data_IF_092322730343
#
_entry.id   IF_092322730343
#
_cell.length_a   1.000
_cell.length_b   1.000
_cell.length_c   1.000
_cell.angle_alpha   90.00
_cell.angle_beta   90.00
_cell.angle_gamma   90.00
#
_symmetry.space_group_name_H-M   'P 1'
#
loop_
_entity.id
_entity.type
_entity.pdbx_description
1 polymer ?
#
# COMPACT_ATOMS: atom_id res chain seq x y z
N UNK A 1 -1.15 33.07 -5.38
CA UNK A 1 0.55 31.83 -5.50
C UNK A 1 1.85 33.04 -5.42
N UNK A 2 2.29 32.80 -4.12
CA UNK A 2 3.88 33.86 -4.11
C UNK A 2 4.97 33.10 -5.34
N UNK A 3 5.24 33.89 -5.76
CA UNK A 3 6.81 33.84 -6.98
C UNK A 3 8.01 33.55 -5.69
N UNK A 4 8.87 32.62 -6.75
CA UNK A 4 9.95 32.10 -5.99
C UNK A 4 11.13 33.62 -5.84
N UNK A 5 10.73 34.82 -6.14
CA UNK A 5 11.38 35.83 -5.35
C UNK A 5 10.44 36.43 -4.28
N UNK A 6 9.36 36.31 -4.12
CA UNK A 6 8.53 36.81 -2.64
C UNK A 6 8.75 35.52 -1.54
N UNK A 7 9.34 34.57 -2.08
CA UNK A 7 9.39 33.56 -1.04
C UNK A 7 11.16 33.95 -0.59
N UNK A 8 12.03 34.13 -1.34
CA UNK A 8 12.69 34.99 -0.83
C UNK A 8 13.08 36.18 -0.51
N UNK A 9 12.38 37.08 -0.47
CA UNK A 9 11.97 38.35 0.34
C UNK A 9 11.03 38.14 1.75
N UNK A 10 10.41 37.00 1.81
CA UNK A 10 9.69 36.38 3.06
C UNK A 10 10.68 36.18 4.16
N UNK A 11 11.46 35.09 3.34
CA UNK A 11 12.63 34.48 4.65
C UNK A 11 13.81 35.76 4.47
N UNK A 12 13.92 36.52 4.30
CA UNK A 12 15.13 37.51 4.04
C UNK A 12 16.74 36.74 3.92
N UNK A 13 16.64 36.09 2.95
CA UNK A 13 17.64 35.25 2.15
C UNK A 13 18.14 35.72 1.09
N UNK A 14 18.48 37.21 1.13
CA UNK A 14 19.17 37.86 0.20
C UNK A 14 20.23 38.94 1.00
N UNK A 15 21.10 38.30 1.57
CA UNK A 15 22.27 39.33 2.24
C UNK A 15 22.89 40.52 1.66
N UNK A 16 22.71 41.82 2.27
CA UNK A 16 23.59 42.98 1.99
C UNK A 16 23.03 44.18 0.85
N UNK A 17 23.08 45.07 1.43
CA UNK A 17 23.43 46.73 1.07
C UNK A 17 22.07 46.97 0.12
N UNK A 18 21.32 47.76 0.25
CA UNK A 18 20.79 49.48 0.18
C UNK A 18 19.69 49.74 0.62
N UNK A 19 19.59 49.65 2.27
CA UNK A 19 18.64 50.33 2.36
C UNK A 19 18.97 51.66 3.04
N UNK A 20 17.77 52.58 1.60
CA UNK A 20 17.90 54.05 2.13
C UNK A 20 16.00 54.07 2.09
N UNK A 21 15.77 54.76 3.07
CA UNK A 21 14.07 54.76 2.89
C UNK A 21 13.47 55.65 1.91
N UNK A 22 12.18 54.74 0.94
CA UNK A 22 11.92 54.98 0.51
C UNK A 22 11.18 56.20 0.82
N UNK A 23 10.75 57.95 0.32
CA UNK A 23 10.09 58.77 0.37
C UNK A 23 8.67 58.85 0.22
N UNK A 24 7.73 59.01 0.62
CA UNK A 24 6.36 59.07 -0.21
C UNK A 24 5.84 59.75 -1.27
N UNK A 25 7.00 59.97 -2.00
CA UNK A 25 6.77 60.99 -2.99
C UNK A 25 7.10 59.70 -4.52
N UNK A 26 7.64 58.61 -4.32
CA UNK A 26 7.38 57.95 -5.72
C UNK A 26 5.91 56.71 -5.88
N UNK A 27 4.78 57.48 -4.96
CA UNK A 27 3.60 57.02 -4.93
C UNK A 27 2.61 57.62 -6.02
N UNK A 28 2.86 58.67 -6.27
CA UNK A 28 2.04 59.45 -6.84
C UNK A 28 2.32 60.26 -8.38
N UNK A 29 1.84 59.30 -9.79
CA UNK A 29 1.39 59.83 -11.18
C UNK A 29 2.80 60.26 -11.80
N UNK A 30 2.57 59.03 -13.02
CA UNK A 30 1.96 59.33 -14.40
C UNK A 30 3.00 59.02 -15.48
N UNK A 31 2.00 58.48 -16.61
CA UNK A 31 1.91 58.14 -17.87
C UNK A 31 3.25 58.82 -18.73
N UNK A 32 4.51 57.76 -18.85
CA UNK A 32 5.56 57.75 -20.26
C UNK A 32 5.73 56.98 -20.46
N UNK A 33 5.07 56.88 -22.06
CA UNK A 33 5.73 55.47 -22.87
C UNK A 33 6.99 55.70 -22.79
N UNK A 34 8.24 54.92 -22.65
CA UNK A 34 9.88 54.51 -22.69
C UNK A 34 10.11 53.90 -23.98
N UNK A 35 11.14 54.58 -25.12
CA UNK A 35 11.26 53.95 -26.27
C UNK A 35 12.10 52.24 -26.09
N UNK A 36 12.11 51.75 -26.33
CA UNK A 36 13.37 50.25 -26.57
C UNK A 36 14.56 51.47 -26.66
N UNK A 37 15.23 50.62 -26.14
CA UNK A 37 16.69 50.56 -26.71
C UNK A 37 17.16 48.89 -26.65
N UNK A 38 17.59 48.25 -27.29
CA UNK A 38 18.43 47.22 -27.18
C UNK A 38 19.94 47.09 -26.97
N UNK A 39 19.93 46.19 -25.65
CA UNK A 39 21.25 45.99 -25.43
C UNK A 39 21.67 45.25 -26.32
N UNK A 40 22.60 45.64 -27.03
CA UNK A 40 23.61 44.59 -27.56
C UNK A 40 24.47 43.59 -26.38
N UNK A 41 23.63 42.22 -26.50
CA UNK A 41 24.64 40.99 -25.81
C UNK A 41 25.77 40.50 -26.81
N UNK A 42 26.62 40.96 -26.84
CA UNK A 42 27.43 40.21 -27.33
C UNK A 42 27.94 38.66 -27.16
N UNK A 43 26.86 37.13 -28.09
CA UNK A 43 26.67 36.32 -28.44
C UNK A 43 28.45 35.68 -29.03
N UNK A 44 28.91 35.55 -28.12
CA UNK A 44 30.25 34.26 -27.78
C UNK A 44 29.52 33.21 -29.06
N UNK A 45 30.56 32.42 -30.12
CA UNK A 45 29.59 31.60 -31.20
C UNK A 45 30.27 30.18 -30.28
N UNK A 46 29.30 29.35 -30.07
CA UNK A 46 29.86 27.77 -29.70
C UNK A 46 30.50 27.33 -30.48
N UNK A 47 32.16 27.22 -30.21
CA UNK A 47 32.81 26.41 -30.06
C UNK A 47 32.98 25.42 -31.29
N UNK A 48 33.51 25.23 -32.57
CA UNK A 48 33.50 23.92 -33.13
C UNK A 48 33.72 22.30 -32.75
N UNK A 49 33.12 21.62 -32.78
CA UNK A 49 33.34 20.59 -31.86
C UNK A 49 32.57 19.94 -30.51
N UNK A 50 32.19 21.11 -30.34
CA UNK A 50 31.23 20.93 -28.84
C UNK A 50 29.47 20.63 -29.24
N UNK A 51 29.28 19.33 -28.36
CA UNK A 51 27.69 19.34 -29.05
C UNK A 51 26.79 20.42 -27.88
N UNK A 52 25.66 21.00 -28.61
CA UNK A 52 24.68 21.87 -28.29
C UNK A 52 24.24 21.60 -26.79
N UNK A 53 24.49 20.71 -26.62
CA UNK A 53 23.76 19.91 -25.01
C UNK A 53 24.77 20.09 -24.04
N UNK A 54 26.04 19.84 -24.78
CA UNK A 54 27.20 20.38 -23.36
C UNK A 54 27.31 21.99 -23.26
N UNK A 55 27.59 22.82 -24.44
CA UNK A 55 27.51 24.01 -24.24
C UNK A 55 26.23 24.92 -23.53
N UNK A 56 25.17 23.42 -23.76
CA UNK A 56 24.16 24.27 -23.26
C UNK A 56 24.08 24.12 -21.25
N UNK A 57 24.85 23.38 -20.90
CA UNK A 57 25.55 22.91 -19.59
C UNK A 57 25.93 24.07 -19.58
N UNK A 58 27.77 24.62 -19.85
CA UNK A 58 27.84 25.41 -19.49
C UNK A 58 27.32 26.82 -19.61
N UNK A 59 26.37 26.77 -20.46
CA UNK A 59 25.31 28.50 -19.91
C UNK A 59 24.11 28.32 -19.82
N UNK A 60 23.55 27.23 -18.82
CA UNK A 60 22.84 27.42 -17.96
C UNK A 60 22.84 28.39 -16.96
N UNK A 61 22.52 29.60 -16.98
CA UNK A 61 22.14 30.68 -16.12
C UNK A 61 22.29 29.61 -14.93
N UNK A 62 22.55 30.40 -14.07
CA UNK A 62 23.48 30.04 -12.68
C UNK A 62 22.32 30.59 -11.58
N UNK A 63 20.32 30.56 -12.24
CA UNK A 63 19.58 30.87 -11.44
C UNK A 63 18.49 29.63 -11.39
N UNK A 64 18.68 28.89 -12.10
CA UNK A 64 17.85 27.23 -12.23
C UNK A 64 18.24 26.02 -12.66
N UNK A 65 17.38 25.33 -11.14
CA UNK A 65 17.77 24.21 -10.73
C UNK A 65 16.41 23.39 -11.53
N UNK A 66 16.82 22.36 -11.93
CA UNK A 66 16.35 21.58 -12.49
C UNK A 66 15.42 20.65 -12.02
N UNK A 67 14.34 20.45 -11.81
CA UNK A 67 12.86 19.94 -11.13
C UNK A 67 13.48 18.33 -10.99
N UNK A 68 13.30 18.13 -9.63
CA UNK A 68 13.64 16.73 -8.84
C UNK A 68 12.69 15.75 -9.38
N UNK A 69 11.36 16.06 -10.25
CA UNK A 69 9.96 15.40 -10.06
C UNK A 69 9.70 14.93 -11.35
N UNK A 70 9.76 13.68 -12.29
CA UNK A 70 9.27 13.22 -13.18
C UNK A 70 7.71 14.09 -14.00
N UNK A 71 7.67 14.81 -14.59
CA UNK A 71 6.15 14.92 -15.31
C UNK A 71 5.89 13.96 -16.34
N UNK A 72 4.90 12.98 -16.16
CA UNK A 72 4.62 12.02 -17.04
C UNK A 72 3.33 12.84 -18.13
N UNK A 73 3.87 14.10 -18.90
CA UNK A 73 3.19 14.57 -19.72
C UNK A 73 4.12 14.95 -21.23
N UNK A 74 3.52 14.22 -22.01
CA UNK A 74 4.78 14.18 -22.92
C UNK A 74 4.24 15.31 -24.07
N UNK A 75 4.26 16.20 -23.26
CA UNK A 75 4.42 17.75 -23.94
C UNK A 75 5.89 18.45 -22.87
N UNK A 76 6.79 18.56 -23.97
CA UNK A 76 8.25 19.06 -23.33
C UNK A 76 7.90 20.13 -22.39
N UNK A 77 9.26 20.18 -21.70
CA UNK A 77 9.71 20.93 -20.60
C UNK A 77 9.98 22.43 -20.73
N UNK A 78 9.17 22.94 -21.41
CA UNK A 78 8.51 24.78 -21.21
C UNK A 78 7.20 24.81 -21.49
N UNK A 79 6.30 25.12 -20.30
CA UNK A 79 5.12 25.55 -20.34
C UNK A 79 5.14 26.78 -21.04
N UNK A 80 4.40 26.22 -21.93
CA UNK A 80 4.36 28.25 -23.03
C UNK A 80 3.88 28.76 -22.22
N UNK A 81 4.49 29.56 -22.25
CA UNK A 81 3.73 30.78 -21.19
C UNK A 81 2.48 31.26 -22.27
N UNK A 82 0.86 30.82 -21.55
CA UNK A 82 0.16 30.97 -22.03
C UNK A 82 -0.26 32.17 -22.73
N UNK A 83 -0.02 31.95 -24.28
CA UNK A 83 -0.56 33.37 -24.51
C UNK A 83 -1.88 33.84 -24.69
N UNK A 84 -2.04 34.25 -23.64
CA UNK A 84 -3.09 35.42 -23.51
C UNK A 84 -2.92 36.56 -23.84
N UNK A 85 -2.66 36.46 -25.08
CA UNK A 85 -3.10 37.53 -26.48
C UNK A 85 -4.55 37.88 -26.05
N UNK A 86 -4.68 38.92 -26.76
CA UNK A 86 -6.51 39.54 -26.89
C UNK A 86 -7.20 38.96 -26.83
N UNK A 87 -7.57 37.57 -27.13
CA UNK A 87 -8.68 36.91 -27.56
C UNK A 87 -9.78 37.26 -27.13
N UNK A 88 -11.22 37.48 -27.93
CA UNK A 88 -12.45 38.03 -27.29
C UNK A 88 -12.98 37.03 -26.27
N UNK A 89 -12.37 37.09 -24.81
CA UNK A 89 -13.23 35.87 -23.94
C UNK A 89 -14.45 35.78 -24.30
N UNK A 90 -14.35 34.13 -24.15
CA UNK A 90 -15.56 33.14 -25.17
C UNK A 90 -16.80 33.55 -23.93
N UNK A 91 -17.63 34.31 -24.38
CA UNK A 91 -18.84 35.00 -23.72
C UNK A 91 -19.93 33.36 -23.27
N UNK A 92 -20.11 33.34 -22.01
CA UNK A 92 -20.97 32.61 -20.74
C UNK A 92 -22.23 33.03 -20.94
N UNK A 93 -23.54 32.49 -21.30
CA UNK A 93 -25.01 32.78 -21.25
C UNK A 93 -25.50 31.74 -19.85
N UNK A 94 -25.96 32.09 -19.08
CA UNK A 94 -26.93 31.13 -18.17
C UNK A 94 -28.11 30.42 -18.79
N UNK A 95 -28.19 29.18 -19.04
CA UNK A 95 -29.33 28.57 -19.75
C UNK A 95 -29.40 27.38 -19.27
N UNK A 96 -31.03 27.57 -19.89
CA UNK A 96 -31.75 26.45 -19.56
C UNK A 96 -31.27 25.03 -20.33
N UNK A 97 -31.23 23.92 -19.63
CA UNK A 97 -31.05 22.47 -20.08
C UNK A 97 -32.06 21.58 -19.52
N UNK A 98 -32.01 20.24 -20.31
CA UNK A 98 -32.89 19.42 -20.15
C UNK A 98 -31.55 17.95 -19.46
N UNK A 99 -31.75 17.79 -18.71
CA UNK A 99 -31.00 16.37 -18.58
C UNK A 99 -31.49 14.93 -19.36
N UNK A 100 -31.12 14.42 -20.03
CA UNK A 100 -31.85 12.92 -20.69
C UNK A 100 -31.42 12.24 -19.67
N UNK A 101 -30.74 11.71 -19.22
CA UNK A 101 -30.79 11.16 -17.86
C UNK A 101 -32.09 10.74 -17.09
N UNK A 102 -32.84 11.93 -17.20
CA UNK A 102 -33.90 11.96 -16.18
C UNK A 102 -35.15 11.96 -17.34
N UNK A 103 -35.91 10.95 -16.31
CA UNK A 103 -37.87 11.00 -16.98
C UNK A 103 -38.25 11.73 -16.16
N UNK A 104 -38.30 12.72 -15.68
CA UNK A 104 -39.29 13.77 -15.43
C UNK A 104 -39.42 15.09 -16.19
N UNK A 105 -38.46 15.25 -16.89
CA UNK A 105 -38.63 16.58 -17.89
C UNK A 105 -38.10 18.22 -17.16
N UNK A 106 -37.54 17.58 -16.10
CA UNK A 106 -36.76 18.50 -14.87
C UNK A 106 -36.03 19.59 -15.81
N UNK A 107 -36.38 20.67 -16.06
CA UNK A 107 -35.40 22.26 -16.44
C UNK A 107 -34.45 22.35 -15.40
N UNK A 108 -33.19 22.23 -15.44
CA UNK A 108 -32.13 23.08 -14.63
C UNK A 108 -31.63 24.31 -15.87
N UNK A 109 -30.92 24.70 -14.85
CA UNK A 109 -29.87 25.86 -15.67
C UNK A 109 -28.85 25.98 -15.37
N UNK A 110 -27.58 25.79 -16.18
CA UNK A 110 -25.95 26.35 -15.53
C UNK A 110 -25.55 27.27 -16.81
N UNK A 111 -24.52 28.04 -16.41
CA UNK A 111 -23.82 28.24 -17.02
C UNK A 111 -22.91 27.68 -17.96
N UNK A 112 -23.39 27.98 -19.51
CA UNK A 112 -22.77 27.36 -20.95
C UNK A 112 -22.12 28.54 -21.31
N UNK A 113 -20.77 27.72 -22.44
CA UNK A 113 -20.46 28.66 -23.68
C UNK A 113 -21.49 28.72 -24.78
N UNK A 114 -21.86 30.01 -25.47
CA UNK A 114 -22.57 30.41 -26.72
C UNK A 114 -22.54 29.55 -27.45
N UNK A 115 -21.53 29.27 -27.65
CA UNK A 115 -20.78 28.06 -28.98
C UNK A 115 -21.38 26.51 -28.75
N UNK A 116 -22.16 26.61 -27.37
CA UNK A 116 -22.08 24.84 -26.98
C UNK A 116 -24.06 25.06 -26.81
N UNK A 117 -24.69 26.29 -27.01
CA UNK A 117 -26.11 26.24 -27.46
C UNK A 117 -26.71 25.44 -28.26
N UNK A 118 -27.80 24.55 -27.60
CA UNK A 118 -28.55 22.78 -28.36
C UNK A 118 -27.54 21.81 -28.06
N UNK A 119 -26.80 21.83 -27.43
CA UNK A 119 -25.90 20.79 -27.27
C UNK A 119 -26.41 19.80 -26.08
N UNK A 120 -26.31 18.53 -25.94
CA UNK A 120 -27.26 17.85 -24.90
C UNK A 120 -25.95 17.87 -23.79
N UNK A 121 -26.95 17.47 -22.33
CA UNK A 121 -25.82 17.89 -21.41
C UNK A 121 -25.05 17.08 -21.26
N UNK A 122 -23.71 17.24 -21.17
CA UNK A 122 -22.59 16.52 -21.44
C UNK A 122 -22.28 15.13 -20.59
N UNK A 123 -22.92 15.58 -19.18
CA UNK A 123 -22.77 14.46 -18.20
C UNK A 123 -23.80 13.92 -18.10
N UNK A 124 -25.06 13.60 -19.33
CA UNK A 124 -25.85 12.74 -19.30
C UNK A 124 -25.65 10.91 -19.36
N UNK A 125 -24.72 11.14 -20.53
CA UNK A 125 -23.48 10.21 -20.82
C UNK A 125 -22.78 9.45 -19.63
N UNK A 126 -22.58 10.03 -18.67
CA UNK A 126 -21.89 9.11 -16.95
C UNK A 126 -23.75 8.61 -16.28
N UNK A 127 -24.41 8.67 -16.75
CA UNK A 127 -25.99 8.10 -15.80
C UNK A 127 -25.87 6.69 -15.68
N UNK A 128 -24.80 5.98 -15.47
CA UNK A 128 -24.60 4.37 -15.43
C UNK A 128 -26.01 3.81 -14.56
N UNK A 129 -26.98 3.16 -15.09
CA UNK A 129 -27.74 2.72 -14.00
C UNK A 129 -27.48 1.06 -14.08
N UNK A 130 -27.78 0.92 -12.77
CA UNK A 130 -27.28 -0.85 -12.24
C UNK A 130 -28.67 -1.74 -12.61
N UNK A 131 -28.22 -2.66 -13.81
CA UNK A 131 -29.05 -3.78 -13.89
C UNK A 131 -29.84 -5.19 -12.85
N UNK A 132 -30.63 -4.52 -12.13
CA UNK A 132 -31.21 -5.54 -11.06
C UNK A 132 -32.20 -6.83 -11.62
N UNK A 133 -31.71 -7.63 -11.06
CA UNK A 133 -32.28 -9.21 -11.52
C UNK A 133 -33.83 -8.88 -11.12
N UNK A 134 -34.72 -9.46 -12.20
CA UNK A 134 -36.43 -9.96 -11.82
C UNK A 134 -36.29 -11.29 -12.01
N UNK A 135 -37.17 -11.35 -11.09
CA UNK A 135 -37.50 -13.12 -10.79
C UNK A 135 -38.86 -13.17 -10.68
N UNK A 136 -39.00 -14.49 -11.95
CA UNK A 136 -40.84 -15.23 -11.79
C UNK A 136 -41.42 -15.22 -10.28
N UNK A 137 -42.24 -15.39 -10.07
CA UNK A 137 -43.07 -16.12 -9.01
C UNK A 137 -42.60 -17.54 -8.86
N UNK A 138 -42.76 -18.51 -10.11
CA UNK A 138 -42.22 -19.93 -9.67
C UNK A 138 -40.66 -19.79 -10.05
N UNK A 139 -39.15 -18.80 -9.97
CA UNK A 139 -38.26 -19.01 -9.67
C UNK A 139 -38.28 -19.01 -8.13
N UNK A 140 -38.95 -18.19 -7.46
CA UNK A 140 -39.41 -17.51 -6.17
C UNK A 140 -39.52 -19.01 -5.28
N UNK A 141 -40.54 -19.65 -5.41
CA UNK A 141 -40.84 -20.72 -5.20
C UNK A 141 -39.78 -21.94 -5.02
N UNK A 142 -39.89 -22.29 -6.10
CA UNK A 142 -38.32 -23.31 -6.64
C UNK A 142 -37.26 -23.22 -5.54
N UNK A 143 -37.07 -21.77 -5.77
CA UNK A 143 -35.20 -21.95 -5.29
C UNK A 143 -34.56 -20.61 -4.55
N UNK A 144 -35.93 -19.94 -4.23
CA UNK A 144 -35.87 -18.17 -3.37
C UNK A 144 -36.14 -18.60 -2.37
N UNK A 145 -36.80 -19.49 -1.84
CA UNK A 145 -37.69 -19.40 -0.40
C UNK A 145 -36.35 -19.42 0.37
N UNK A 146 -36.80 -18.72 1.51
CA UNK A 146 -36.14 -19.01 2.67
C UNK A 146 -36.61 -18.36 4.12
N UNK A 147 -36.47 -19.24 5.27
CA UNK A 147 -37.29 -19.26 6.30
C UNK A 147 -37.16 -18.18 7.22
N UNK A 148 -36.25 -17.06 7.09
CA UNK A 148 -36.29 -15.54 7.48
C UNK A 148 -36.73 -14.40 6.47
N UNK A 149 -37.05 -14.35 4.83
CA UNK A 149 -37.79 -13.58 4.16
C UNK A 149 -38.84 -14.20 3.90
N UNK A 150 -40.06 -13.36 3.84
CA UNK A 150 -40.72 -13.43 3.35
C UNK A 150 -41.00 -13.13 1.39
N UNK A 151 -41.86 -13.40 0.71
CA UNK A 151 -41.90 -12.98 -0.50
C UNK A 151 -42.25 -11.27 -0.83
N UNK A 152 -43.15 -10.83 0.30
CA UNK A 152 -43.37 -9.55 0.14
C UNK A 152 -42.14 -8.70 0.56
N UNK A 153 -41.30 -9.26 1.63
CA UNK A 153 -39.86 -8.40 2.54
C UNK A 153 -38.65 -8.66 1.10
N UNK A 154 -38.84 -9.94 -0.17
CA UNK A 154 -37.81 -9.68 -0.71
C UNK A 154 -38.48 -8.71 -1.91
N UNK A 155 -39.47 -8.79 -2.41
CA UNK A 155 -40.01 -7.81 -3.58
C UNK A 155 -39.69 -6.47 -3.42
N UNK A 156 -39.72 -5.99 -1.54
CA UNK A 156 -39.69 -4.56 -1.25
C UNK A 156 -38.22 -4.21 -1.35
N UNK A 157 -37.75 -5.39 -1.27
CA UNK A 157 -35.49 -4.76 -1.30
C UNK A 157 -35.51 -5.45 -2.65
N UNK A 158 -36.05 -5.63 -3.31
CA UNK A 158 -35.92 -5.80 -4.68
C UNK A 158 -36.33 -4.29 -5.46
N UNK A 159 -37.41 -3.85 -5.26
CA UNK A 159 -37.95 -2.20 -5.53
C UNK A 159 -36.75 -1.51 -5.45
N UNK A 160 -36.74 -1.50 -3.60
CA UNK A 160 -35.53 -0.38 -3.62
C UNK A 160 -34.48 -0.20 -4.21
N UNK A 161 -33.87 -1.45 -4.29
CA UNK A 161 -32.37 -1.65 -4.93
C UNK A 161 -32.52 -1.34 -6.18
N UNK A 162 -33.77 -1.52 -6.97
CA UNK A 162 -33.75 -0.83 -8.36
C UNK A 162 -33.98 0.74 -8.61
N UNK A 163 -34.73 1.46 -7.42
CA UNK A 163 -34.85 2.79 -7.31
C UNK A 163 -34.03 3.79 -6.69
N UNK A 164 -33.14 3.01 -6.02
CA UNK A 164 -31.70 3.39 -5.29
C UNK A 164 -30.47 2.98 -5.99
N UNK A 165 -30.34 2.44 -7.24
CA UNK A 165 -29.11 1.61 -7.84
C UNK A 165 -28.35 0.80 -6.83
N UNK A 166 -28.81 -0.19 -6.14
CA UNK A 166 -27.89 -0.61 -5.31
C UNK A 166 -27.49 -0.12 -3.85
N UNK A 167 -27.84 1.47 -3.55
CA UNK A 167 -27.01 2.00 -2.58
C UNK A 167 -27.55 1.82 -1.42
N UNK A 168 -27.17 0.38 -1.03
CA UNK A 168 -27.10 0.20 0.26
C UNK A 168 -27.81 0.52 1.68
N UNK A 169 -26.89 1.83 1.35
CA UNK A 169 -27.41 3.02 3.05
C UNK A 169 -28.37 3.40 2.42
N UNK A 170 -28.89 3.55 1.56
CA UNK A 170 -30.18 4.60 1.17
C UNK A 170 -31.69 3.58 1.13
N UNK A 171 -30.98 2.19 0.48
CA UNK A 171 -32.14 0.84 0.71
C UNK A 171 -32.20 1.19 2.45
N UNK A 172 -31.22 0.59 3.28
CA UNK A 172 -31.62 0.52 4.28
C UNK A 172 -32.09 1.93 5.48
N UNK A 173 -31.41 2.76 4.69
CA UNK A 173 -32.95 4.60 5.33
C UNK A 173 -34.40 4.45 4.86
N UNK A 174 -34.24 3.51 4.17
CA UNK A 174 -36.12 4.01 3.36
C UNK A 174 -36.43 2.27 3.22
N UNK A 175 -35.58 1.91 4.10
CA UNK A 175 -36.92 0.18 3.94
C UNK A 175 -37.66 -0.01 4.82
N UNK A 176 -39.10 -0.55 4.88
CA UNK A 176 -39.87 -0.50 5.50
C UNK A 176 -39.99 -1.28 7.36
N UNK A 177 -39.24 -1.08 8.24
CA UNK A 177 -39.56 -1.28 9.53
C UNK A 177 -40.99 -1.21 9.92
N UNK A 178 -41.81 -0.87 9.27
CA UNK A 178 -43.38 -0.93 10.45
C UNK A 178 -43.90 -2.17 9.92
N UNK A 179 -43.86 -2.88 8.35
CA UNK A 179 -44.20 -4.01 7.97
C UNK A 179 -43.22 -4.96 8.43
N UNK A 180 -42.23 -5.08 8.19
CA UNK A 180 -40.70 -6.05 8.32
C UNK A 180 -40.12 -5.51 9.46
N UNK A 181 -39.14 -6.64 9.65
CA UNK A 181 -38.48 -6.67 10.90
C UNK A 181 -37.59 -5.37 10.62
N UNK A 182 -36.38 -5.67 11.80
CA UNK A 182 -35.03 -4.52 11.54
C UNK A 182 -33.86 -5.48 10.91
N UNK A 183 -33.31 -4.78 9.85
CA UNK A 183 -32.27 -5.40 9.52
C UNK A 183 -31.38 -4.85 9.20
N UNK A 184 -30.16 -5.31 9.21
CA UNK A 184 -28.63 -4.50 9.18
C UNK A 184 -28.20 -4.25 7.77
N UNK A 185 -27.86 -3.42 7.15
CA UNK A 185 -27.10 -3.79 5.98
C UNK A 185 -26.54 -4.94 4.93
N UNK A 186 -25.79 -5.61 5.76
CA UNK A 186 -25.00 -6.77 5.78
C UNK A 186 -26.27 -7.80 5.14
N UNK A 187 -27.42 -7.98 6.02
CA UNK A 187 -28.33 -8.72 5.97
C UNK A 187 -29.44 -8.29 4.69
N UNK A 188 -29.45 -7.16 4.26
CA UNK A 188 -29.71 -6.99 3.37
C UNK A 188 -29.42 -7.14 1.76
N UNK A 189 -28.04 -6.96 2.18
CA UNK A 189 -26.95 -7.61 0.91
C UNK A 189 -26.41 -8.65 1.04
N UNK A 190 -26.67 -9.64 2.02
CA UNK A 190 -26.66 -10.89 1.99
C UNK A 190 -27.94 -11.57 1.14
N UNK A 191 -29.36 -11.10 1.79
CA UNK A 191 -30.31 -11.77 0.82
C UNK A 191 -30.06 -11.09 -0.70
N UNK A 192 -29.71 -10.22 -0.93
CA UNK A 192 -29.71 -9.49 -2.46
C UNK A 192 -29.17 -10.15 -3.36
N UNK A 193 -27.72 -10.63 -2.66
CA UNK A 193 -26.74 -11.28 -3.27
C UNK A 193 -27.06 -12.67 -3.59
N UNK A 194 -27.41 -13.64 -2.76
CA UNK A 194 -27.64 -14.42 -2.07
C UNK A 194 -28.63 -14.95 -3.73
N UNK A 195 -29.96 -14.15 -3.82
CA UNK A 195 -30.62 -14.22 -4.82
C UNK A 195 -29.97 -14.29 -6.16
N UNK A 196 -29.15 -13.44 -6.13
CA UNK A 196 -28.17 -12.89 -7.44
C UNK A 196 -28.07 -14.19 -7.66
N UNK A 197 -26.76 -14.96 -6.88
CA UNK A 197 -26.03 -16.33 -6.94
C UNK A 197 -26.99 -17.17 -7.62
N UNK A 198 -28.41 -17.29 -6.70
CA UNK A 198 -29.22 -18.66 -7.27
C UNK A 198 -29.87 -18.45 -8.69
N UNK A 199 -30.04 -16.83 -8.94
CA UNK A 199 -30.49 -16.60 -10.56
C UNK A 199 -29.73 -17.17 -11.04
N UNK A 200 -28.50 -16.85 -11.03
CA UNK A 200 -27.21 -16.99 -12.36
C UNK A 200 -27.22 -18.23 -12.01
N UNK A 201 -26.85 -19.02 -11.21
CA UNK A 201 -26.88 -20.57 -11.32
C UNK A 201 -28.10 -21.18 -11.79
N UNK A 202 -29.35 -20.73 -11.63
CA UNK A 202 -31.16 -21.78 -12.11
C UNK A 202 -30.46 -21.18 -13.97
N UNK A 203 -29.89 -20.07 -13.98
CA UNK A 203 -30.32 -19.55 -15.38
C UNK A 203 -29.15 -19.60 -16.19
N UNK A 204 -27.51 -20.26 -15.84
CA UNK A 204 -26.87 -20.41 -16.22
C UNK A 204 -26.95 -21.94 -17.49
N UNK A 205 -26.53 -21.88 -18.76
CA UNK A 205 -26.43 -22.97 -19.80
C UNK A 205 -25.97 -24.07 -19.27
N UNK A 206 -26.38 -25.39 -19.40
CA UNK A 206 -25.89 -26.82 -18.98
C UNK A 206 -24.86 -26.76 -19.60
N UNK A 207 -23.49 -26.86 -18.73
CA UNK A 207 -22.07 -27.19 -19.02
C UNK A 207 -21.12 -25.13 -18.68
N UNK A 208 -22.34 -24.33 -18.47
CA UNK A 208 -21.39 -22.95 -18.26
C UNK A 208 -21.49 -23.22 -16.73
N UNK A 209 -20.10 -22.59 -16.42
CA UNK A 209 -19.82 -22.20 -14.93
C UNK A 209 -19.77 -21.04 -14.37
N UNK A 210 -21.29 -20.30 -14.23
CA UNK A 210 -21.17 -18.87 -14.26
C UNK A 210 -19.88 -18.55 -12.53
N UNK A 211 -19.71 -17.43 -13.43
CA UNK A 211 -18.81 -16.76 -11.97
C UNK A 211 -20.09 -15.87 -11.10
N UNK A 212 -20.24 -16.49 -10.13
CA UNK A 212 -21.23 -16.42 -8.80
C UNK A 212 -20.45 -15.33 -7.79
N UNK A 213 -20.90 -14.23 -7.50
CA UNK A 213 -20.74 -13.62 -6.73
C UNK A 213 -21.25 -13.80 -4.96
N UNK A 214 -19.97 -14.26 -4.33
CA UNK A 214 -20.43 -14.36 -2.77
C UNK A 214 -20.19 -13.31 -1.84
N UNK A 215 -21.35 -12.94 -1.52
CA UNK A 215 -21.16 -12.14 -0.35
C UNK A 215 -21.02 -12.63 1.00
N UNK A 216 -20.04 -12.75 1.95
CA UNK A 216 -19.21 -13.20 2.63
C UNK A 216 -20.12 -11.81 4.12
N UNK A 217 -20.88 -11.65 4.54
CA UNK A 217 -21.62 -11.00 5.31
C UNK A 217 -20.92 -11.00 6.95
N UNK A 218 -20.86 -12.28 7.45
CA UNK A 218 -19.82 -12.26 8.63
C UNK A 218 -18.88 -11.50 8.40
N UNK A 219 -17.59 -11.62 7.32
CA UNK A 219 -16.18 -10.83 6.99
C UNK A 219 -16.95 -9.52 7.35
N UNK A 220 -17.76 -9.25 6.27
CA UNK A 220 -18.78 -7.56 6.19
C UNK A 220 -18.55 -6.95 7.74
N UNK A 221 -19.49 -7.78 8.26
CA UNK A 221 -19.48 -7.41 9.86
C UNK A 221 -18.32 -7.05 10.45
N UNK A 222 -17.82 -7.90 11.09
CA UNK A 222 -16.40 -7.79 11.83
C UNK A 222 -15.47 -7.14 11.30
N UNK A 223 -15.31 -6.32 9.63
CA UNK A 223 -14.18 -5.38 9.17
C UNK A 223 -15.00 -4.33 9.69
N UNK A 224 -16.57 -4.33 10.05
CA UNK A 224 -16.91 -2.89 10.48
C UNK A 224 -17.08 -2.82 11.75
N UNK A 225 -17.17 -3.56 13.00
CA UNK A 225 -16.74 -4.11 14.22
C UNK A 225 -15.27 -3.61 14.36
N UNK A 226 -14.12 -3.60 13.74
CA UNK A 226 -12.73 -3.19 13.70
C UNK A 226 -13.17 -1.46 13.30
N UNK A 227 -13.63 -1.09 12.42
CA UNK A 227 -13.92 -0.12 12.23
C UNK A 227 -14.24 1.10 12.68
N UNK A 228 -14.98 0.91 13.86
CA UNK A 228 -16.01 1.25 14.60
C UNK A 228 -15.67 1.39 15.72
N UNK A 229 -14.55 0.08 16.58
CA UNK A 229 -13.58 0.19 17.54
C UNK A 229 -12.52 1.45 17.29
N UNK A 230 -11.90 1.67 16.19
CA UNK A 230 -10.59 2.81 15.94
C UNK A 230 -11.57 3.80 15.47
N UNK A 231 -12.49 4.14 14.99
CA UNK A 231 -13.18 5.45 14.81
C UNK A 231 -13.57 5.82 16.35
N UNK A 232 -14.06 5.14 17.13
CA UNK A 232 -14.42 5.29 18.45
C UNK A 232 -13.45 5.18 19.48
N UNK A 233 -11.92 5.19 19.32
CA UNK A 233 -10.92 4.96 20.21
C UNK A 233 -10.47 6.67 20.64
N UNK A 234 -10.14 6.59 21.77
CA UNK A 234 -9.99 7.84 22.40
C UNK A 234 -8.08 8.10 22.58
N UNK A 235 -7.75 8.85 22.89
CA UNK A 235 -6.69 9.06 23.09
C UNK A 235 -5.84 8.48 24.02
N UNK A 236 -6.87 8.22 25.07
CA UNK A 236 -6.69 7.59 26.15
C UNK A 236 -5.57 6.19 25.64
N UNK A 237 -6.65 5.76 25.51
CA UNK A 237 -6.73 4.16 24.92
C UNK A 237 -5.72 4.01 23.75
N UNK A 238 -5.00 4.86 23.39
CA UNK A 238 -3.80 5.23 21.99
C UNK A 238 -2.68 5.26 22.76
N UNK A 239 -2.21 5.67 23.75
CA UNK A 239 -1.40 6.22 24.26
C UNK A 239 -0.70 4.69 25.62
N UNK A 240 -2.16 3.90 26.04
CA UNK A 240 -1.98 3.09 26.65
C UNK A 240 -1.78 1.88 25.66
N UNK A 241 -2.21 1.70 24.60
CA UNK A 241 -1.95 0.78 23.84
C UNK A 241 -0.30 0.92 22.96
N UNK A 242 -0.04 2.32 23.04
CA UNK A 242 1.78 2.47 22.60
C UNK A 242 2.70 2.20 23.96
N UNK A 243 2.19 2.41 25.17
CA UNK A 243 2.71 2.01 26.24
C UNK A 243 2.76 0.25 26.45
N UNK A 244 1.78 -0.31 26.26
CA UNK A 244 1.80 -2.35 26.00
C UNK A 244 2.60 -2.37 25.42
N UNK A 245 2.62 -2.04 23.72
CA UNK A 245 3.60 -2.43 22.54
C UNK A 245 4.97 -2.33 22.48
N UNK A 246 5.38 -1.00 24.16
CA UNK A 246 6.62 -0.60 24.09
C UNK A 246 6.86 -1.50 24.53
N UNK A 247 6.08 -1.43 26.18
CA UNK A 247 6.57 -3.38 26.69
C UNK A 247 6.40 -4.25 26.64
N UNK A 248 5.84 -5.15 25.71
CA UNK A 248 5.79 -6.06 25.12
C UNK A 248 7.00 -6.10 24.15
N UNK A 249 7.52 -5.22 23.46
CA UNK A 249 9.01 -5.50 22.91
C UNK A 249 9.76 -5.30 23.76
N UNK A 250 9.81 -4.61 25.06
CA UNK A 250 11.07 -4.61 26.05
C UNK A 250 11.20 -6.63 26.43
N UNK A 251 9.70 -6.90 27.03
CA UNK A 251 9.95 -8.27 27.21
C UNK A 251 10.23 -9.18 26.02
N UNK A 252 9.62 -8.90 25.02
CA UNK A 252 10.37 -10.15 24.02
C UNK A 252 12.01 -10.16 23.79
N UNK A 253 12.52 -8.44 23.48
CA UNK A 253 13.74 -8.47 23.54
C UNK A 253 14.67 -9.23 24.59
N UNK A 254 14.10 -9.41 26.18
CA UNK A 254 14.29 -10.00 27.09
C UNK A 254 14.64 -11.38 26.77
N UNK A 255 13.05 -12.08 26.45
CA UNK A 255 13.16 -13.36 26.67
C UNK A 255 14.27 -13.67 25.20
N UNK A 256 14.33 -12.98 24.11
CA UNK A 256 15.31 -12.93 22.89
C UNK A 256 16.47 -13.63 23.77
N UNK A 257 17.33 -12.16 24.68
CA UNK A 257 18.34 -12.70 25.30
C UNK A 257 18.81 -13.89 25.85
N UNK A 258 17.47 -13.82 26.69
CA UNK A 258 18.06 -14.90 27.89
C UNK A 258 17.70 -16.74 27.34
N UNK A 259 16.88 -16.56 26.43
CA UNK A 259 17.08 -17.76 25.30
C UNK A 259 18.01 -17.95 24.55
N UNK A 260 18.92 -16.70 23.92
CA UNK A 260 20.18 -16.59 23.83
C UNK A 260 22.06 -17.17 24.89
N UNK A 261 21.30 -16.41 25.73
CA UNK A 261 22.38 -16.91 26.57
C UNK A 261 22.38 -18.54 27.34
N UNK A 262 20.70 -19.08 27.37
CA UNK A 262 20.57 -20.51 27.45
C UNK A 262 21.11 -21.38 26.34
N UNK A 263 21.10 -20.59 25.20
CA UNK A 263 21.84 -21.70 23.97
C UNK A 263 23.49 -21.36 23.90
N UNK A 264 23.75 -20.36 24.65
CA UNK A 264 25.18 -20.16 24.18
C UNK A 264 25.48 -21.12 25.61
N UNK A 265 25.10 -21.05 26.80
CA UNK A 265 25.10 -22.33 28.29
C UNK A 265 24.97 -23.38 27.65
N UNK A 266 24.39 -24.09 27.10
CA UNK A 266 23.86 -25.39 26.49
C UNK A 266 24.99 -25.33 25.68
N UNK A 267 25.45 -24.84 24.72
CA UNK A 267 26.89 -25.34 23.43
C UNK A 267 28.19 -25.08 24.76
N UNK A 268 28.55 -24.55 26.06
CA UNK A 268 29.63 -24.67 26.49
C UNK A 268 29.33 -25.74 27.79
N UNK A 269 28.24 -26.01 27.94
CA UNK A 269 28.18 -27.55 28.54
C UNK A 269 28.59 -28.75 27.67
N UNK A 270 27.66 -28.59 26.22
CA UNK A 270 27.95 -29.53 25.22
C UNK A 270 29.56 -29.84 25.00
N UNK A 271 30.74 -28.76 24.97
CA UNK A 271 32.06 -28.62 24.52
C UNK A 271 32.85 -28.95 25.80
N UNK A 272 32.25 -28.83 27.09
CA UNK A 272 32.78 -29.31 28.37
C UNK A 272 32.78 -30.78 28.30
N UNK A 273 31.92 -31.03 27.88
CA UNK A 273 30.98 -32.99 27.94
C UNK A 273 32.05 -33.78 27.07
N UNK A 274 32.02 -32.73 25.69
CA UNK A 274 33.06 -33.25 24.88
C UNK A 274 34.29 -33.57 25.06
N UNK A 275 34.87 -32.35 25.43
CA UNK A 275 36.43 -32.21 26.38
C UNK A 275 36.29 -32.99 27.10
N UNK A 276 35.52 -33.52 28.06
CA UNK A 276 35.75 -34.29 29.15
C UNK A 276 35.51 -36.19 28.43
N UNK A 277 34.88 -36.12 27.47
CA UNK A 277 34.92 -37.84 26.94
C UNK A 277 36.20 -37.69 25.88
N UNK A 278 36.61 -36.80 25.63
CA UNK A 278 38.09 -37.13 24.66
C UNK A 278 38.91 -37.53 25.39
N UNK A 279 39.09 -36.57 26.85
CA UNK A 279 40.05 -37.27 28.00
C UNK A 279 39.86 -38.38 28.54
N UNK A 280 38.49 -38.56 28.58
CA UNK A 280 38.21 -40.44 29.25
C UNK A 280 38.48 -41.49 28.16
N UNK A 281 38.82 -41.04 26.22
CA UNK A 281 38.81 -41.84 25.75
C UNK A 281 40.46 -41.73 25.69
N UNK A 282 41.18 -40.63 25.67
CA UNK A 282 42.54 -40.70 25.37
C UNK A 282 43.28 -41.37 26.26
N UNK A 283 42.57 -41.58 28.07
CA UNK A 283 42.91 -42.24 29.73
C UNK A 283 42.68 -43.64 28.98
N UNK A 284 41.92 -44.17 28.93
CA UNK A 284 41.09 -45.47 27.90
C UNK A 284 42.20 -46.06 27.01
N UNK A 285 43.06 -45.19 26.26
CA UNK A 285 43.60 -45.59 25.11
C UNK A 285 45.23 -45.88 25.55
N UNK A 286 45.77 -44.62 26.37
CA UNK A 286 47.15 -45.31 27.30
C UNK A 286 46.77 -46.05 28.37
N UNK A 287 45.68 -46.36 29.11
CA UNK A 287 45.18 -47.74 30.09
C UNK A 287 46.01 -49.36 29.02
N UNK A 288 44.86 -49.14 27.81
CA UNK A 288 45.17 -50.21 27.26
C UNK A 288 46.19 -50.76 26.55
N UNK A 289 47.20 -49.31 26.36
CA UNK A 289 48.61 -49.35 25.30
C UNK A 289 49.34 -49.93 26.83
N UNK A 290 49.56 -49.32 28.24
CA UNK A 290 50.21 -50.17 28.83
C UNK A 290 49.86 -51.39 29.52
N UNK A 291 48.36 -51.91 29.10
CA UNK A 291 48.43 -52.82 29.69
C UNK A 291 49.01 -54.28 28.28
N UNK A 292 49.17 -53.30 27.12
CA UNK A 292 49.09 -54.60 26.10
C UNK A 292 50.97 -54.31 26.11
N UNK A 293 51.78 -53.39 26.71
CA UNK A 293 53.03 -53.41 26.91
C UNK A 293 53.62 -54.21 27.89
N UNK A 294 52.92 -54.57 28.88
CA UNK A 294 52.52 -55.44 29.96
C UNK A 294 52.36 -56.97 29.63
N UNK A 295 51.58 -57.10 28.39
CA UNK A 295 51.81 -58.44 27.91
C UNK A 295 52.45 -58.65 27.00
N UNK A 296 53.60 -57.87 26.48
CA UNK A 296 54.57 -58.21 25.85
C UNK A 296 55.68 -58.10 26.40
N UNK A 297 55.97 -57.40 27.27
CA UNK A 297 56.72 -57.83 27.87
C UNK A 297 56.73 -59.14 28.93
N UNK A 298 56.08 -59.67 29.24
CA UNK A 298 55.48 -60.88 29.81
C UNK A 298 55.71 -62.08 29.01
N UNK A 299 55.43 -61.92 27.71
CA UNK A 299 55.67 -62.71 26.50
C UNK A 299 57.38 -62.81 26.50
N UNK A 300 58.24 -61.66 26.66
CA UNK A 300 59.47 -61.92 26.67
C UNK A 300 60.00 -62.12 27.44
N UNK A 301 59.37 -62.00 28.88
CA UNK A 301 59.88 -62.59 29.88
C UNK A 301 59.93 -64.22 29.52
N UNK A 302 58.95 -64.95 29.41
CA UNK A 302 58.62 -65.97 28.65
C UNK A 302 59.57 -66.83 28.15
N UNK A 303 59.40 -65.97 26.92
CA UNK A 303 60.83 -66.42 25.64
C UNK A 303 62.31 -66.72 26.30
N UNK A 304 62.50 -65.78 27.27
CA UNK A 304 63.67 -65.82 27.35
C UNK A 304 64.00 -66.84 28.64
N UNK A 305 62.72 -67.09 29.29
CA UNK A 305 62.63 -68.50 30.57
C UNK A 305 63.09 -69.46 29.36
N UNK A 306 62.09 -69.90 28.38
CA UNK A 306 62.66 -71.06 27.23
C UNK A 306 63.54 -71.33 26.64
N UNK A 307 63.92 -69.97 26.29
CA UNK A 307 65.37 -69.97 25.88
C UNK A 307 66.78 -70.92 26.74
N UNK A 308 66.47 -69.86 27.92
CA UNK A 308 67.63 -70.31 29.22
C UNK A 308 67.01 -71.87 29.54
N UNK A 309 66.25 -72.56 29.45
CA UNK A 309 65.74 -73.90 29.50
C UNK A 309 66.38 -74.65 28.20
N UNK A 310 66.23 -74.40 27.29
CA UNK A 310 66.69 -74.72 26.32
C UNK A 310 68.97 -75.05 26.15
N UNK A 311 69.20 -73.65 26.57
CA UNK A 311 70.51 -73.77 27.08
C UNK A 311 70.93 -74.47 28.18
N UNK A 312 69.97 -74.67 28.96
CA UNK A 312 70.41 -75.43 29.83
C UNK A 312 70.20 -77.27 29.71
N UNK A 313 69.54 -77.53 28.73
CA UNK A 313 68.81 -79.08 28.14
C UNK A 313 70.08 -79.02 27.31
N UNK A 314 70.83 -78.11 26.39
CA UNK A 314 72.28 -78.28 25.36
C UNK A 314 73.40 -79.11 26.60
N UNK A 315 73.19 -78.34 27.47
CA UNK A 315 74.33 -78.41 28.45
C UNK A 315 74.54 -79.87 29.47
N UNK A 316 73.37 -80.29 28.84
CA UNK A 316 72.91 -81.94 29.89
C UNK A 316 73.86 -83.14 28.81
N UNK A 317 74.06 -82.49 27.40
CA UNK A 317 74.19 -83.23 26.38
C UNK A 317 75.53 -83.48 25.91
N UNK A 318 75.89 -82.32 26.51
CA UNK A 318 77.73 -82.50 26.32
C UNK A 318 78.52 -83.49 27.73
#
# INVERSE_FOLDING_TARGET
>A
MATGADVRDILELGGGENDGPISKKDLINSDKKKHKKATETLTFKRPEGMHREVYALLYSDKKDAPPLLPSDTTQGYRTVKAKLGCKKVRPWKWMPFTNPARKDGAIFHHWRRMAEEGKDYPFARFNKTVQVPVYSEQEYQMHLHDDGWTKAETDHLFDLCKRFDLRFVVVHDRYDYQQFRKRSIEDLKERYYNICGKLTKVRAASGTEPKIYIFDAGHERRRKEQLDKLFNRTPEQVAEEEYLIQELRKIENRKKEREKKAQDLQKLIKAADTTTELRRAEKRVSKKEREKKAQDLQKLIKAADTTTELRRAEKRVS
#
